data_IF_715085123141
#
_entry.id   IF_715085123141
#
_cell.length_a   1.000
_cell.length_b   1.000
_cell.length_c   1.000
_cell.angle_alpha   90.00
_cell.angle_beta   90.00
_cell.angle_gamma   90.00
#
_symmetry.space_group_name_H-M   'P 1'
#
loop_
_entity.id
_entity.type
_entity.pdbx_description
1 polymer ?
#
# COMPACT_ATOMS: atom_id res chain seq x y z
N UNK A 1 -36.78 -18.54 -47.59
CA UNK A 1 -35.87 -18.83 -47.16
C UNK A 1 -34.71 -18.68 -47.09
N UNK A 2 -33.71 -17.26 -46.87
CA UNK A 2 -32.74 -17.23 -46.77
C UNK A 2 -32.65 -15.80 -45.85
N UNK A 3 -31.91 -16.38 -44.90
CA UNK A 3 -32.09 -15.45 -43.30
C UNK A 3 -29.91 -14.80 -43.36
N UNK A 4 -29.62 -13.97 -43.10
CA UNK A 4 -28.64 -13.78 -43.70
C UNK A 4 -28.03 -14.45 -42.02
N UNK A 5 -26.58 -14.52 -42.16
CA UNK A 5 -25.51 -14.99 -41.71
C UNK A 5 -24.54 -13.84 -41.35
N UNK A 6 -24.70 -13.23 -40.17
CA UNK A 6 -23.99 -12.40 -39.73
C UNK A 6 -22.44 -12.68 -39.43
N UNK A 7 -21.49 -11.70 -39.86
CA UNK A 7 -20.15 -12.31 -39.76
C UNK A 7 -20.06 -12.00 -37.82
N UNK A 8 -19.62 -13.48 -37.38
CA UNK A 8 -18.92 -13.37 -36.20
C UNK A 8 -17.86 -12.52 -36.28
N UNK A 9 -18.16 -11.47 -35.50
CA UNK A 9 -16.98 -10.31 -35.22
C UNK A 9 -15.88 -11.00 -34.21
N UNK A 10 -14.55 -10.68 -34.59
CA UNK A 10 -13.37 -11.62 -34.24
C UNK A 10 -12.72 -10.77 -33.00
N UNK A 11 -12.74 -11.05 -31.90
CA UNK A 11 -12.50 -9.85 -30.15
C UNK A 11 -10.98 -9.41 -31.22
N UNK A 12 -10.48 -8.14 -30.19
CA UNK A 12 -9.25 -8.25 -30.77
C UNK A 12 -8.38 -9.35 -29.83
N UNK A 13 -6.76 -8.98 -30.91
CA UNK A 13 -5.95 -10.11 -30.60
C UNK A 13 -5.12 -9.19 -29.47
N UNK A 14 -4.38 -9.56 -28.46
CA UNK A 14 -3.36 -9.17 -26.99
C UNK A 14 -2.32 -9.50 -27.71
N UNK A 15 -0.83 -8.55 -27.71
CA UNK A 15 0.35 -8.98 -27.72
C UNK A 15 0.77 -9.69 -26.86
N UNK A 16 0.54 -10.71 -26.28
CA UNK A 16 0.78 -12.13 -25.58
C UNK A 16 0.07 -13.39 -25.83
N UNK A 17 1.20 -14.05 -25.76
CA UNK A 17 0.75 -15.38 -26.37
C UNK A 17 1.21 -16.89 -25.45
N UNK A 18 0.34 -17.76 -26.01
CA UNK A 18 0.25 -18.88 -25.14
C UNK A 18 1.46 -19.51 -25.40
N UNK A 19 2.01 -19.92 -24.67
CA UNK A 19 3.22 -21.10 -24.39
C UNK A 19 3.10 -22.15 -25.16
N UNK A 20 2.34 -23.06 -25.49
CA UNK A 20 2.38 -24.03 -25.72
C UNK A 20 1.23 -24.16 -27.44
N UNK A 21 0.42 -23.35 -28.02
CA UNK A 21 0.04 -23.46 -29.20
C UNK A 21 0.63 -22.30 -30.26
N UNK A 22 1.56 -21.11 -29.38
CA UNK A 22 1.65 -19.82 -29.81
C UNK A 22 0.74 -19.09 -30.60
N UNK A 23 -0.59 -19.05 -30.28
CA UNK A 23 -1.45 -18.06 -30.19
C UNK A 23 -1.42 -17.14 -29.59
N UNK A 24 -1.82 -15.89 -30.35
CA UNK A 24 -2.59 -14.85 -29.61
C UNK A 24 -3.55 -14.67 -28.59
N UNK A 25 -3.76 -14.37 -27.29
CA UNK A 25 -4.60 -14.22 -26.44
C UNK A 25 -5.66 -13.45 -26.76
N UNK A 26 -7.01 -13.79 -26.83
CA UNK A 26 -8.42 -12.76 -27.35
C UNK A 26 -9.14 -12.60 -26.34
N UNK A 27 -9.37 -10.86 -25.83
CA UNK A 27 -10.13 -10.39 -25.24
C UNK A 27 -11.10 -11.77 -23.96
N UNK A 28 -11.70 -12.76 -24.83
CA UNK A 28 -12.60 -13.83 -24.54
C UNK A 28 -11.53 -15.20 -24.22
N UNK A 29 -10.45 -15.40 -24.20
CA UNK A 29 -9.72 -16.23 -23.89
C UNK A 29 -9.96 -16.30 -22.46
N UNK A 30 -9.97 -18.26 -22.40
CA UNK A 30 -9.89 -18.10 -20.44
C UNK A 30 -8.51 -18.53 -19.99
N UNK A 31 -7.48 -17.76 -19.41
CA UNK A 31 -6.28 -17.87 -19.71
C UNK A 31 -5.66 -18.04 -18.43
N UNK A 32 -5.07 -19.62 -17.97
CA UNK A 32 -4.69 -19.55 -16.99
C UNK A 32 -3.11 -19.75 -16.33
N UNK A 33 -2.75 -19.76 -15.10
CA UNK A 33 -1.41 -19.86 -14.62
C UNK A 33 -1.26 -20.64 -14.06
N UNK A 34 0.44 -21.10 -13.60
CA UNK A 34 0.96 -22.02 -12.98
C UNK A 34 1.01 -21.45 -11.63
N UNK A 35 0.55 -21.73 -10.10
CA UNK A 35 0.61 -21.38 -9.37
C UNK A 35 2.58 -21.70 -8.82
N UNK A 36 3.19 -22.19 -9.14
CA UNK A 36 4.71 -22.48 -8.49
C UNK A 36 5.79 -21.37 -9.54
N UNK A 37 5.17 -21.00 -10.71
CA UNK A 37 6.39 -20.21 -11.43
C UNK A 37 5.38 -19.05 -12.61
N UNK A 38 4.09 -18.96 -12.15
CA UNK A 38 3.29 -17.54 -12.46
C UNK A 38 3.31 -17.85 -14.27
N UNK A 39 3.98 -19.16 -14.80
CA UNK A 39 3.53 -18.99 -16.46
C UNK A 39 2.71 -19.44 -16.82
N UNK A 40 1.93 -18.21 -18.26
CA UNK A 40 0.86 -18.39 -18.47
C UNK A 40 0.30 -19.22 -19.62
N UNK A 41 -1.21 -19.94 -19.83
CA UNK A 41 -1.56 -20.32 -20.69
C UNK A 41 -2.65 -20.57 -21.08
N UNK A 42 -3.38 -21.04 -22.42
CA UNK A 42 -4.82 -21.25 -22.74
C UNK A 42 -5.44 -22.00 -21.52
N UNK A 43 -6.57 -22.19 -20.93
CA UNK A 43 -7.08 -23.00 -19.56
C UNK A 43 -7.13 -24.75 -20.95
N UNK A 44 -7.32 -24.89 -22.42
CA UNK A 44 -7.36 -26.23 -22.95
C UNK A 44 -5.92 -26.58 -23.06
N UNK A 45 -4.95 -25.65 -23.13
CA UNK A 45 -3.79 -25.32 -23.84
C UNK A 45 -3.21 -26.89 -22.37
N UNK A 46 -3.45 -25.93 -20.94
CA UNK A 46 -2.49 -26.52 -20.11
C UNK A 46 -3.20 -27.63 -19.65
N UNK A 47 -4.44 -27.71 -19.40
CA UNK A 47 -5.12 -28.97 -19.33
C UNK A 47 -5.16 -29.77 -19.90
N UNK A 48 -4.70 -30.11 -21.32
CA UNK A 48 -4.33 -31.30 -21.91
C UNK A 48 -2.50 -31.73 -21.39
N UNK A 49 -1.69 -30.23 -21.40
CA UNK A 49 0.03 -30.89 -20.92
C UNK A 49 -0.54 -31.45 -19.58
N UNK A 50 -1.57 -30.85 -18.28
CA UNK A 50 -1.19 -31.72 -17.13
C UNK A 50 -1.98 -33.08 -17.29
N UNK A 51 -2.62 -33.17 -18.34
CA UNK A 51 -2.78 -35.30 -18.20
C UNK A 51 -2.21 -35.68 -18.74
N UNK A 52 -0.85 -35.24 -19.48
CA UNK A 52 0.44 -36.03 -19.69
C UNK A 52 1.70 -35.96 -18.90
N UNK A 53 1.57 -34.62 -17.98
CA UNK A 53 3.26 -34.56 -17.39
C UNK A 53 2.36 -33.37 -16.02
N UNK A 54 3.22 -33.50 -14.84
CA UNK A 54 3.19 -32.62 -13.92
C UNK A 54 4.20 -31.76 -13.76
N UNK A 55 4.24 -30.95 -14.69
CA UNK A 55 5.23 -30.08 -15.15
C UNK A 55 4.69 -28.87 -15.59
N UNK A 56 5.44 -27.38 -15.90
CA UNK A 56 5.23 -26.47 -15.96
C UNK A 56 5.85 -26.29 -17.69
N UNK A 57 5.30 -26.36 -18.92
CA UNK A 57 5.56 -26.51 -19.92
C UNK A 57 6.72 -25.39 -20.59
N UNK A 58 6.55 -24.32 -20.06
CA UNK A 58 7.81 -23.61 -20.74
C UNK A 58 9.38 -23.49 -19.08
N UNK A 59 8.82 -24.24 -18.05
CA UNK A 59 10.45 -23.82 -17.33
C UNK A 59 10.34 -25.26 -16.59
N UNK A 60 9.39 -26.11 -16.99
CA UNK A 60 9.27 -27.53 -16.40
C UNK A 60 9.59 -27.84 -14.89
N UNK A 61 9.14 -26.68 -14.01
CA UNK A 61 8.85 -26.77 -12.62
C UNK A 61 7.58 -27.54 -12.46
N UNK A 62 7.49 -28.05 -11.19
CA UNK A 62 6.29 -29.27 -10.53
C UNK A 62 5.19 -28.01 -10.58
N UNK A 63 3.89 -28.83 -11.33
CA UNK A 63 3.07 -28.36 -11.75
C UNK A 63 1.42 -29.07 -11.30
N UNK A 64 0.57 -28.67 -10.33
CA UNK A 64 -0.31 -29.63 -10.12
C UNK A 64 -1.85 -29.23 -10.99
N UNK A 65 -2.54 -30.03 -11.33
CA UNK A 65 -3.90 -29.67 -11.88
C UNK A 65 -4.52 -28.76 -10.76
N UNK A 66 -4.36 -28.71 -9.12
CA UNK A 66 -5.23 -28.11 -8.35
C UNK A 66 -4.63 -26.99 -7.60
N UNK A 67 -3.70 -26.91 -8.70
CA UNK A 67 -2.49 -25.56 -8.57
C UNK A 67 -2.75 -24.88 -9.42
N UNK A 68 -3.40 -24.34 -10.85
CA UNK A 68 -3.49 -23.31 -11.27
C UNK A 68 -4.74 -22.48 -11.38
N UNK A 69 -4.51 -21.36 -11.72
CA UNK A 69 -5.23 -20.36 -10.91
C UNK A 69 -5.93 -19.54 -12.90
N UNK A 70 -6.95 -19.33 -12.63
CA UNK A 70 -7.99 -18.49 -13.32
C UNK A 70 -7.53 -17.18 -13.71
N UNK A 71 -6.80 -16.77 -14.40
CA UNK A 71 -6.13 -15.02 -14.26
C UNK A 71 -7.33 -14.20 -15.32
N UNK A 72 -7.74 -13.01 -14.79
CA UNK A 72 -8.80 -12.49 -15.79
C UNK A 72 -7.86 -10.95 -15.84
N UNK A 73 -6.98 -10.99 -17.27
CA UNK A 73 -6.41 -9.46 -17.92
C UNK A 73 -7.37 -8.19 -17.45
N UNK A 74 -7.12 -7.09 -17.21
CA UNK A 74 -8.05 -6.08 -17.07
C UNK A 74 -7.35 -5.28 -18.27
N UNK A 75 -8.14 -5.34 -19.03
CA UNK A 75 -8.10 -4.58 -20.38
C UNK A 75 -8.51 -2.97 -20.16
N UNK A 76 -7.93 -1.98 -19.61
CA UNK A 76 -8.11 -0.70 -20.17
C UNK A 76 -7.11 -0.54 -21.82
N UNK A 77 -7.66 0.29 -22.39
CA UNK A 77 -6.27 1.03 -23.50
C UNK A 77 -6.15 2.17 -22.77
N UNK A 78 -4.66 1.77 -22.74
CA UNK A 78 -3.69 3.01 -22.95
C UNK A 78 -4.41 4.33 -23.87
N UNK A 79 -5.16 5.63 -22.91
CA UNK A 79 -5.35 6.50 -24.07
C UNK A 79 -4.48 7.44 -23.75
N UNK A 80 -4.42 8.72 -24.99
CA UNK A 80 -3.09 9.53 -24.76
C UNK A 80 -3.53 10.40 -23.21
N UNK A 81 -4.54 9.90 -22.30
CA UNK A 81 -4.74 10.73 -20.90
C UNK A 81 -3.57 9.65 -19.72
N UNK A 82 -3.40 8.49 -20.28
CA UNK A 82 -2.37 7.33 -19.43
C UNK A 82 -1.26 7.82 -19.19
N UNK A 83 -0.74 8.59 -20.56
CA UNK A 83 0.39 9.06 -20.38
C UNK A 83 0.92 10.90 -19.37
N UNK A 84 -0.29 10.94 -18.95
CA UNK A 84 -0.41 12.25 -18.19
C UNK A 84 -0.29 11.59 -16.72
N UNK A 85 1.29 12.04 -16.20
CA UNK A 85 1.72 12.01 -14.89
C UNK A 85 -0.14 12.34 -14.24
N UNK A 86 -0.43 11.53 -13.16
CA UNK A 86 -1.97 11.93 -12.61
C UNK A 86 -1.44 12.90 -11.57
N UNK A 87 -2.29 13.79 -11.40
CA UNK A 87 -1.94 14.91 -10.78
C UNK A 87 -1.38 14.66 -9.46
N UNK A 88 -0.68 15.01 -9.11
CA UNK A 88 -0.10 14.89 -7.50
C UNK A 88 -0.49 14.70 -6.36
N UNK A 89 -1.02 13.90 -6.10
CA UNK A 89 -2.37 14.18 -5.06
C UNK A 89 -1.58 14.77 -3.92
N UNK A 90 -1.97 15.38 -2.91
CA UNK A 90 -1.55 16.27 -1.64
C UNK A 90 -0.82 15.45 -0.29
N UNK A 91 -1.27 14.26 -0.47
CA UNK A 91 -1.22 13.50 0.77
C UNK A 91 -0.51 11.90 -0.14
N UNK A 92 0.42 11.79 0.26
CA UNK A 92 1.27 10.65 -0.16
C UNK A 92 1.83 9.64 0.87
N UNK A 93 1.81 8.65 0.01
CA UNK A 93 2.47 7.13 1.45
C UNK A 93 4.05 6.76 0.57
N UNK A 94 5.11 6.75 0.72
CA UNK A 94 6.08 6.74 -0.12
C UNK A 94 6.95 5.21 0.46
N UNK A 95 6.23 4.70 -0.01
CA UNK A 95 7.62 3.59 0.08
C UNK A 95 8.91 3.17 -0.26
N UNK A 96 9.42 2.95 1.22
CA UNK A 96 10.52 2.84 1.86
C UNK A 96 11.29 1.87 1.70
N UNK A 97 12.36 1.30 0.54
CA UNK A 97 13.44 0.61 0.93
C UNK A 97 14.31 0.56 2.47
N UNK A 98 14.27 -0.04 2.92
CA UNK A 98 15.09 -0.20 4.54
C UNK A 98 16.01 -1.45 4.19
N UNK A 99 16.19 -2.46 3.42
CA UNK A 99 17.04 -3.28 3.06
C UNK A 99 18.11 -2.45 3.74
N UNK A 100 19.51 -2.82 4.60
CA UNK A 100 20.21 -2.83 4.70
C UNK A 100 21.35 -2.46 3.16
N UNK A 101 21.14 -3.51 2.42
CA UNK A 101 21.86 -3.64 1.44
C UNK A 101 21.69 -2.86 0.09
N UNK A 102 20.44 -1.91 0.55
CA UNK A 102 19.71 -1.45 -0.57
C UNK A 102 20.39 0.37 -0.08
N UNK A 103 20.14 1.02 -1.96
CA UNK A 103 20.78 2.84 -1.56
C UNK A 103 20.65 3.58 -0.73
N UNK A 104 21.61 4.68 -0.57
CA UNK A 104 21.31 5.78 0.36
C UNK A 104 19.87 6.17 1.23
N UNK A 105 18.83 6.19 0.16
CA UNK A 105 18.09 6.69 0.23
C UNK A 105 17.14 6.49 1.80
N UNK A 106 17.45 5.58 2.28
CA UNK A 106 16.97 4.83 3.94
C UNK A 106 17.52 5.99 4.91
N UNK A 107 18.78 6.55 4.33
CA UNK A 107 19.09 7.23 5.63
C UNK A 107 18.86 8.75 5.59
N UNK A 108 18.13 9.16 5.05
CA UNK A 108 17.11 10.66 4.83
C UNK A 108 15.78 10.47 4.75
N UNK A 109 14.89 11.35 5.65
CA UNK A 109 14.07 10.90 5.08
C UNK A 109 13.42 11.86 3.70
N UNK A 110 12.36 11.89 3.50
CA UNK A 110 12.04 11.88 1.68
C UNK A 110 11.83 13.48 1.88
N UNK A 111 11.66 14.14 0.85
CA UNK A 111 11.41 15.68 1.04
C UNK A 111 9.69 16.06 1.32
N UNK A 112 9.11 16.37 2.13
CA UNK A 112 7.65 16.69 2.48
C UNK A 112 7.55 15.68 3.30
N UNK A 113 8.42 15.08 4.11
CA UNK A 113 7.74 13.83 5.35
C UNK A 113 7.55 14.61 6.61
N UNK A 114 6.90 14.63 7.41
CA UNK A 114 6.02 14.97 8.71
C UNK A 114 6.25 14.59 9.92
N UNK A 115 7.93 15.05 9.90
CA UNK A 115 8.50 14.83 11.66
C UNK A 115 7.26 14.97 12.88
N UNK A 116 7.34 13.67 13.52
CA UNK A 116 6.26 13.14 14.31
C UNK A 116 6.85 13.32 15.89
N UNK A 117 8.72 13.78 15.98
CA UNK A 117 8.94 13.80 17.13
C UNK A 117 10.48 12.93 17.12
N UNK A 118 10.99 12.47 18.42
CA UNK A 118 12.49 12.00 18.44
C UNK A 118 12.64 10.87 18.95
N UNK A 119 13.52 9.82 18.66
CA UNK A 119 13.70 8.70 18.88
C UNK A 119 14.26 8.75 20.69
N UNK A 120 14.89 7.75 21.39
CA UNK A 120 15.67 7.54 22.14
C UNK A 120 17.18 8.36 22.33
N UNK A 121 17.56 8.33 21.36
CA UNK A 121 19.02 9.23 21.01
C UNK A 121 18.77 11.09 20.27
N UNK A 122 17.24 11.52 20.67
CA UNK A 122 16.77 12.52 20.20
C UNK A 122 17.08 12.87 18.49
N UNK A 123 17.07 11.68 17.68
CA UNK A 123 17.14 11.84 16.27
C UNK A 123 15.73 12.10 15.94
N UNK A 124 15.56 12.74 14.74
CA UNK A 124 14.09 13.19 14.06
C UNK A 124 13.79 11.91 13.44
N UNK A 125 12.26 11.69 14.00
CA UNK A 125 11.00 10.50 14.04
C UNK A 125 10.17 10.67 12.74
N UNK A 126 9.46 10.42 11.87
CA UNK A 126 8.66 10.57 10.52
C UNK A 126 7.51 9.75 10.91
N UNK A 127 6.30 10.11 10.15
CA UNK A 127 5.19 9.89 10.53
C UNK A 127 4.97 8.42 8.92
N UNK A 128 5.05 7.43 9.30
CA UNK A 128 4.74 6.50 8.39
C UNK A 128 4.00 5.53 8.80
N UNK A 129 3.19 4.61 8.01
CA UNK A 129 2.54 3.16 8.20
C UNK A 129 3.57 1.81 7.74
N UNK A 130 3.18 0.87 8.34
CA UNK A 130 3.67 -0.22 8.11
C UNK A 130 2.77 -1.73 8.47
N UNK A 131 2.72 -2.49 7.27
CA UNK A 131 1.67 -3.98 7.59
C UNK A 131 2.44 -5.11 8.92
N UNK A 132 1.23 -5.13 9.44
CA UNK A 132 1.69 -6.12 10.82
C UNK A 132 0.44 -7.24 10.50
N UNK A 133 1.26 -8.40 9.83
CA UNK A 133 -0.01 -9.45 10.30
C UNK A 133 -1.34 -9.14 9.01
N UNK A 134 -0.96 -8.58 8.21
CA UNK A 134 -2.14 -7.42 7.35
C UNK A 134 -3.25 -6.25 7.78
N UNK A 135 -2.96 -6.03 9.40
CA UNK A 135 -2.73 -4.79 9.58
C UNK A 135 -2.26 -3.64 9.26
N UNK A 136 -2.41 -2.81 8.77
CA UNK A 136 -1.98 -1.67 8.24
C UNK A 136 -2.09 -0.38 9.27
N UNK A 137 -0.46 -0.56 9.85
CA UNK A 137 -0.73 0.38 11.19
C UNK A 137 0.10 1.71 11.34
N UNK A 138 0.25 2.56 12.19
CA UNK A 138 0.76 4.14 11.69
C UNK A 138 2.44 3.20 12.59
N UNK A 139 2.89 4.03 12.68
CA UNK A 139 4.20 3.57 12.48
C UNK A 139 5.14 4.85 12.61
N UNK A 140 6.66 4.64 13.48
CA UNK A 140 7.28 5.89 13.54
C UNK A 140 8.36 5.41 12.60
N UNK A 141 8.69 6.08 11.34
CA UNK A 141 10.36 6.30 10.83
C UNK A 141 11.23 6.65 11.32
N UNK A 142 12.69 6.18 11.74
CA UNK A 142 13.56 6.59 12.19
C UNK A 142 14.95 6.26 11.06
N UNK A 143 14.85 7.36 10.19
CA UNK A 143 15.94 7.19 8.77
C UNK A 143 17.76 6.76 9.49
N UNK A 144 18.02 6.98 10.80
CA UNK A 144 19.56 6.66 11.23
C UNK A 144 19.47 5.08 11.29
N UNK A 145 18.21 4.57 12.03
CA UNK A 145 18.20 3.07 11.98
C UNK A 145 17.72 2.78 10.77
N UNK A 146 17.48 2.68 9.75
CA UNK A 146 16.52 2.01 8.52
C UNK A 146 15.74 1.83 9.26
N UNK A 147 14.73 1.99 9.89
CA UNK A 147 13.56 1.67 9.98
C UNK A 147 12.47 1.91 11.00
N UNK A 148 11.51 1.26 10.87
CA UNK A 148 10.00 1.65 11.60
C UNK A 148 9.59 1.22 12.54
N UNK A 149 9.31 1.95 13.81
CA UNK A 149 8.72 1.33 14.77
C UNK A 149 7.16 1.80 15.04
N UNK A 150 6.23 0.34 15.13
CA UNK A 150 4.98 0.62 15.80
C UNK A 150 4.43 -0.59 16.17
N UNK A 151 3.53 -0.26 17.09
CA UNK A 151 2.86 -0.98 17.74
C UNK A 151 1.64 -2.69 17.70
N UNK A 152 1.54 -3.35 17.98
CA UNK A 152 0.86 -4.40 17.38
C UNK A 152 0.53 -5.46 18.46
N UNK A 153 -0.37 -5.98 18.79
CA UNK A 153 -0.84 -7.07 19.63
C UNK A 153 -0.50 -6.75 20.88
N UNK A 154 0.11 -5.72 21.93
CA UNK A 154 0.69 -5.64 22.79
C UNK A 154 1.92 -5.05 22.70
N UNK A 155 2.66 -5.26 21.86
CA UNK A 155 4.07 -5.01 21.55
C UNK A 155 4.63 -4.51 20.81
N UNK A 156 5.73 -3.24 20.94
CA UNK A 156 6.35 -2.55 19.74
C UNK A 156 7.61 -3.45 18.74
N UNK A 157 7.29 -3.22 17.46
CA UNK A 157 7.98 -4.13 16.07
C UNK A 157 8.95 -2.90 15.68
N UNK A 158 9.96 -3.90 15.51
CA UNK A 158 10.49 -2.93 14.29
C UNK A 158 10.74 -3.55 12.83
N UNK A 159 9.72 -2.61 11.80
CA UNK A 159 10.02 -2.94 10.52
C UNK A 159 11.17 -2.37 9.39
N UNK A 160 11.12 -3.51 8.44
CA UNK A 160 12.20 -3.08 7.75
C UNK A 160 11.50 -3.85 6.63
N UNK A 161 10.48 -3.90 5.97
CA UNK A 161 9.68 -4.59 4.95
C UNK A 161 8.55 -3.60 4.93
N UNK A 162 7.73 -3.10 3.64
CA UNK A 162 6.11 -2.83 3.28
C UNK A 162 5.81 -1.60 4.66
N UNK A 163 7.30 -0.61 4.51
CA UNK A 163 7.26 0.72 5.60
C UNK A 163 6.79 1.77 4.30
N UNK A 164 5.59 2.40 4.41
CA UNK A 164 5.81 3.94 4.07
C UNK A 164 5.66 5.29 4.60
N UNK A 165 6.36 6.07 4.33
CA UNK A 165 6.16 7.53 4.97
C UNK A 165 5.12 8.41 4.44
N UNK A 166 4.13 9.17 4.90
CA UNK A 166 3.64 10.31 4.84
C UNK A 166 4.48 11.46 4.33
N UNK A 167 3.91 11.54 3.07
CA UNK A 167 4.65 12.60 2.60
C UNK A 167 3.68 13.72 1.79
N UNK A 168 3.68 14.95 2.47
CA UNK A 168 2.87 16.23 2.45
C UNK A 168 3.12 16.98 1.23
N UNK A 169 2.44 17.80 0.11
CA UNK A 169 2.84 18.35 -0.83
C UNK A 169 1.56 19.36 -0.88
N UNK A 170 1.85 20.74 -1.14
CA UNK A 170 0.51 21.88 -1.07
C UNK A 170 -0.32 21.22 0.11
N UNK A 171 -0.35 20.81 0.92
CA UNK A 171 -1.05 20.50 2.43
C UNK A 171 -0.32 21.32 3.34
N UNK A 172 -1.37 21.66 4.29
CA UNK A 172 -0.66 22.36 5.75
C UNK A 172 -1.61 21.22 6.70
N UNK A 173 -0.65 20.92 7.73
CA UNK A 173 -0.69 19.80 8.76
C UNK A 173 -0.97 20.47 9.86
N UNK A 174 -1.61 19.87 10.77
CA UNK A 174 -1.67 20.47 11.92
C UNK A 174 -1.79 18.90 13.31
N UNK A 175 -1.50 19.47 14.21
CA UNK A 175 -2.28 18.47 15.88
C UNK A 175 -2.79 19.18 16.63
N UNK A 176 -3.84 18.53 16.40
CA UNK A 176 -5.11 18.92 17.23
C UNK A 176 -5.23 18.43 18.46
N UNK A 177 -5.26 18.49 19.47
CA UNK A 177 -6.03 18.06 20.78
C UNK A 177 -6.71 17.40 20.52
N UNK A 178 -6.73 15.81 21.33
CA UNK A 178 -7.61 14.57 21.23
C UNK A 178 -7.60 13.96 22.61
N UNK A 179 -8.98 12.86 22.82
CA UNK A 179 -8.52 12.20 24.01
C UNK A 179 -9.72 11.47 23.74
N UNK A 180 -9.88 9.92 24.93
CA UNK A 180 -10.49 9.01 24.96
C UNK A 180 -10.87 8.83 23.78
N UNK A 181 -10.48 8.57 22.39
CA UNK A 181 -10.50 8.12 21.25
C UNK A 181 -11.19 8.47 20.10
N UNK A 182 -11.43 10.14 20.60
CA UNK A 182 -11.57 11.34 19.77
C UNK A 182 -10.78 11.44 18.78
N UNK A 183 -11.29 12.15 17.68
CA UNK A 183 -10.67 13.09 16.59
C UNK A 183 -10.86 13.63 16.03
N UNK A 184 -10.64 14.55 14.98
CA UNK A 184 -11.50 15.74 14.57
C UNK A 184 -12.20 15.56 13.15
N UNK A 185 -12.88 16.24 12.44
CA UNK A 185 -13.08 15.63 11.15
C UNK A 185 -12.12 15.85 10.16
N UNK A 186 -11.06 16.27 10.02
CA UNK A 186 -10.15 16.34 8.88
C UNK A 186 -9.01 15.74 9.64
N UNK A 187 -8.94 14.75 10.59
CA UNK A 187 -7.71 13.87 11.47
C UNK A 187 -7.62 13.03 9.71
N UNK A 188 -6.30 12.75 9.33
CA UNK A 188 -5.70 11.66 8.24
C UNK A 188 -5.39 10.34 8.64
N UNK A 189 -6.70 9.39 7.57
CA UNK A 189 -6.54 8.06 8.09
C UNK A 189 -5.18 7.57 8.19
N UNK A 190 -4.85 6.73 8.94
CA UNK A 190 -3.28 6.38 8.62
C UNK A 190 -2.75 5.12 8.41
N UNK A 191 -4.55 3.96 9.07
CA UNK A 191 -4.21 2.66 9.08
C UNK A 191 -5.79 2.13 9.04
N UNK A 192 -5.68 1.00 9.29
CA UNK A 192 -6.48 -0.19 9.74
C UNK A 192 -6.17 -1.80 10.23
N UNK A 193 -7.02 -1.36 10.94
CA UNK A 193 -7.13 -3.14 11.70
C UNK A 193 -7.67 -4.13 11.37
N UNK A 194 -7.36 -5.53 11.54
CA UNK A 194 -7.53 -6.66 11.24
C UNK A 194 -9.34 -6.28 11.04
N UNK A 195 -10.05 -5.58 12.29
CA UNK A 195 -11.54 -5.65 11.59
C UNK A 195 -11.96 -4.43 10.62
N UNK A 196 -10.64 -3.56 9.95
CA UNK A 196 -11.02 -2.81 9.26
C UNK A 196 -11.58 -1.08 9.55
N UNK A 197 -11.30 -1.46 11.05
CA UNK A 197 -11.29 -0.30 11.92
C UNK A 197 -10.45 0.79 11.54
N UNK A 198 -10.77 2.47 11.49
CA UNK A 198 -9.76 3.08 10.96
C UNK A 198 -8.63 3.80 12.36
N UNK A 199 -7.31 4.05 12.37
CA UNK A 199 -6.67 3.92 13.29
C UNK A 199 -6.01 5.08 12.72
N UNK A 200 -5.54 6.19 13.57
CA UNK A 200 -5.20 7.46 13.51
C UNK A 200 -3.98 7.97 13.68
N UNK A 201 -2.73 8.39 13.48
CA UNK A 201 -1.44 9.20 13.96
C UNK A 201 -2.10 9.93 15.32
N UNK A 202 -1.34 9.89 15.94
CA UNK A 202 -1.50 10.50 17.64
C UNK A 202 0.03 10.94 17.49
N UNK A 203 0.04 12.18 19.05
CA UNK A 203 1.76 11.99 19.38
C UNK A 203 1.03 12.60 20.83
N UNK A 204 1.11 11.45 21.72
CA UNK A 204 1.79 11.61 22.63
C UNK A 204 2.29 11.77 23.78
N UNK A 205 2.79 12.51 24.97
CA UNK A 205 3.75 12.69 25.78
C UNK A 205 3.70 10.95 26.43
N UNK A 206 5.01 10.60 26.57
CA UNK A 206 5.40 9.90 27.46
C UNK A 206 6.72 9.65 28.09
N UNK A 207 7.14 9.91 29.18
CA UNK A 207 8.60 10.01 30.32
C UNK A 207 8.76 11.30 29.24
N UNK A 208 7.78 12.34 29.23
CA UNK A 208 8.22 13.73 28.94
C UNK A 208 8.75 13.96 27.39
N UNK A 209 8.72 12.52 26.59
CA UNK A 209 8.91 12.81 25.07
C UNK A 209 8.08 12.59 24.32
N UNK A 210 7.67 13.81 23.29
CA UNK A 210 6.53 13.24 22.32
C UNK A 210 7.16 12.33 21.49
N UNK A 211 5.70 11.16 21.20
CA UNK A 211 6.22 10.17 20.82
C UNK A 211 5.22 10.16 19.86
N UNK A 212 4.98 9.21 18.48
CA UNK A 212 3.45 8.69 17.61
C UNK A 212 3.18 7.33 18.20
N UNK A 213 1.85 7.75 17.88
CA UNK A 213 1.52 6.32 18.36
C UNK A 213 0.05 6.13 17.87
N UNK A 214 -0.83 4.99 17.82
CA UNK A 214 -1.81 4.45 16.94
C UNK A 214 -3.28 4.66 17.90
N UNK A 215 -3.77 5.76 17.49
CA UNK A 215 -4.95 6.06 18.18
C UNK A 215 -6.17 5.14 17.52
N UNK A 216 -6.85 4.99 18.34
CA UNK A 216 -7.53 3.68 18.41
C UNK A 216 -9.22 3.91 18.56
N UNK A 217 -10.23 4.76 17.89
CA UNK A 217 -11.35 5.42 18.39
C UNK A 217 -12.05 4.11 19.25
N UNK A 218 -12.02 3.09 19.08
CA UNK A 218 -13.25 1.75 20.15
C UNK A 218 -12.30 1.64 20.73
N UNK A 219 -11.15 1.04 21.38
CA UNK A 219 -9.89 1.17 22.61
C UNK A 219 -10.66 2.36 22.84
N UNK A 220 -10.69 3.72 22.87
CA UNK A 220 -10.42 4.56 23.97
C UNK A 220 -9.09 5.21 23.91
N UNK A 221 -8.31 4.79 23.48
CA UNK A 221 -6.64 5.15 23.70
C UNK A 221 -6.31 5.12 22.92
N UNK A 222 -5.14 5.91 22.67
CA UNK A 222 -3.43 5.86 22.02
C UNK A 222 -2.64 4.71 22.45
N UNK A 223 -1.91 4.08 21.33
CA UNK A 223 -0.74 3.54 22.31
C UNK A 223 0.35 3.33 21.54
N UNK A 224 1.23 3.97 22.01
CA UNK A 224 2.62 4.35 22.00
C UNK A 224 3.71 3.06 21.85
N UNK A 225 4.59 2.95 21.11
CA UNK A 225 5.42 1.99 21.25
C UNK A 225 6.90 2.52 22.14
N UNK A 226 6.83 1.80 22.83
CA UNK A 226 8.15 2.18 24.15
C UNK A 226 8.92 1.04 24.14
N UNK A 227 10.29 0.89 23.85
CA UNK A 227 11.35 0.00 24.81
C UNK A 227 10.35 -1.94 24.55
N UNK A 228 9.89 -2.42 23.37
CA UNK A 228 9.73 -3.21 23.03
C UNK A 228 7.91 -3.46 23.20
N UNK A 229 7.63 -2.73 24.65
CA UNK A 229 5.92 -2.93 24.90
C UNK A 229 5.20 -1.42 24.50
N UNK A 230 4.12 -1.62 24.61
CA UNK A 230 2.93 -0.61 23.67
C UNK A 230 2.56 -0.02 25.02
N UNK A 231 2.58 1.10 25.16
CA UNK A 231 1.79 2.08 26.28
C UNK A 231 1.05 2.76 26.08
N UNK A 232 0.07 2.68 26.78
CA UNK A 232 -1.45 3.83 26.31
C UNK A 232 -1.35 4.86 26.90
N UNK A 233 -2.32 5.81 26.34
CA UNK A 233 -2.09 7.16 26.95
C UNK A 233 -3.72 7.64 26.73
N UNK A 234 -4.77 8.46 27.32
CA UNK A 234 -5.86 8.95 27.07
C UNK A 234 -6.25 10.16 26.66
N UNK A 235 -4.40 10.64 26.32
CA UNK A 235 -4.83 12.24 26.11
C UNK A 235 -3.64 12.54 25.02
N UNK A 236 -3.83 13.10 23.56
CA UNK A 236 -2.52 12.69 22.56
C UNK A 236 -3.37 13.92 21.92
N UNK A 237 -2.46 14.55 20.47
CA UNK A 237 -2.82 15.16 19.43
C UNK A 237 -3.28 14.62 18.20
N UNK A 238 -3.92 14.67 17.59
CA UNK A 238 -4.14 13.58 16.26
C UNK A 238 -3.76 14.54 14.88
N UNK A 239 -3.35 13.95 13.90
CA UNK A 239 -2.87 14.60 13.16
C UNK A 239 -3.98 15.00 11.87
N UNK A 240 -4.13 16.13 11.71
CA UNK A 240 -5.06 16.46 10.52
C UNK A 240 -4.23 17.37 9.06
N UNK A 241 -4.99 17.15 8.59
CA UNK A 241 -4.41 17.22 7.08
C UNK A 241 -5.30 18.54 6.50
N UNK A 242 -5.15 19.59 5.78
CA UNK A 242 -5.99 20.70 5.31
C UNK A 242 -5.51 20.80 3.85
N UNK A 243 -6.05 20.56 2.96
CA UNK A 243 -5.39 20.93 1.28
C UNK A 243 -5.16 22.38 1.26
N UNK A 244 -4.32 23.22 0.78
CA UNK A 244 -4.62 24.26 0.32
C UNK A 244 -5.12 24.84 -0.91
N UNK A 245 -6.32 25.15 -0.69
CA UNK A 245 -7.29 25.80 -1.85
C UNK A 245 -6.64 26.69 -2.07
N UNK A 246 -5.83 26.92 -3.80
CA UNK A 246 -5.82 28.08 -4.27
C UNK A 246 -7.15 29.14 -3.89
N UNK A 247 -6.72 30.28 -3.81
CA UNK A 247 -7.27 31.28 -3.46
C UNK A 247 -7.55 31.90 -4.95
N UNK A 248 -8.50 31.61 -6.09
CA UNK A 248 -8.93 32.50 -7.45
C UNK A 248 -8.48 33.98 -6.56
N UNK A 249 -8.09 34.66 -7.19
CA UNK A 249 -7.88 36.20 -6.90
C UNK A 249 -8.83 36.78 -7.76
N UNK A 250 -9.58 37.64 -7.68
CA UNK A 250 -10.90 38.35 -8.73
C UNK A 250 -10.07 38.52 -9.15
N UNK A 251 -10.49 38.76 -10.95
CA UNK A 251 -9.58 39.19 -11.73
C UNK A 251 -10.34 40.41 -11.86
N UNK A 252 -9.26 41.67 -12.02
CA UNK A 252 -9.38 43.07 -12.25
C UNK A 252 -10.29 43.16 -13.31
N UNK A 253 -11.72 44.03 -13.12
CA UNK A 253 -12.48 44.31 -13.74
C UNK A 253 -12.17 45.51 -15.55
#
# INVERSE_FOLDING_TARGET
MEGETAPTESSPSLNVLCGICNEFYRANDIIFSTASCGHVFHRECLTRWLGRSSTCPQCRATCHRNRIHRIYLNFAERTELDDQEPPKQPVQWVPMDLDINSSRDASNAPEGAIQCGTDEDGLPTYVARGYFNDDLLPASYAPQKKAAFGSWSCRSYRLIEGVEVLVLTDCDHEWVPGSSGSYPPNALPTGYSEIGEVTYTGLGVYEGIKRLGKVHPSHKVMYIPHRGQEVNTSSYEVLVVTPRVEVESPSPS
#
